data_IF_204845546516
#
_entry.id   IF_204845546516
#
_cell.length_a   1.000
_cell.length_b   1.000
_cell.length_c   1.000
_cell.angle_alpha   90.00
_cell.angle_beta   90.00
_cell.angle_gamma   90.00
#
_symmetry.space_group_name_H-M   'P 1'
#
loop_
_entity.id
_entity.type
_entity.pdbx_description
1 polymer ?
#
# COMPACT_ATOMS: atom_id res chain seq x y z
N UNK A 1 -15.36 13.83 1.51
CA UNK A 1 -14.30 14.23 0.88
C UNK A 1 -15.21 15.10 -0.36
N UNK A 2 -16.13 14.95 -0.86
CA UNK A 2 -17.04 15.74 -2.40
C UNK A 2 -17.09 17.10 -1.82
N UNK A 3 -17.28 17.28 -0.36
CA UNK A 3 -17.85 18.62 0.26
C UNK A 3 -16.93 19.67 0.37
N UNK A 4 -15.68 18.99 0.50
CA UNK A 4 -14.07 19.58 0.82
C UNK A 4 -13.50 19.91 -0.49
N UNK A 5 -13.76 19.82 -1.60
CA UNK A 5 -12.53 20.16 -2.78
C UNK A 5 -11.77 20.65 -3.02
N UNK A 6 -12.45 22.10 -2.04
CA UNK A 6 -11.92 23.77 -1.93
C UNK A 6 -11.19 23.55 -0.91
N UNK A 7 -11.55 23.48 -0.16
CA UNK A 7 -10.82 23.54 1.17
C UNK A 7 -9.12 23.01 0.84
N UNK A 8 -8.58 24.19 1.23
CA UNK A 8 -6.91 24.46 0.91
C UNK A 8 -5.95 23.68 1.81
N UNK A 9 -6.30 22.98 3.10
CA UNK A 9 -5.98 21.83 3.78
C UNK A 9 -5.69 20.51 3.49
N UNK A 10 -6.43 20.01 2.09
CA UNK A 10 -6.70 18.77 1.52
C UNK A 10 -6.17 18.81 0.85
N UNK A 11 -4.99 17.92 0.59
CA UNK A 11 -3.91 17.49 -0.92
C UNK A 11 -4.71 15.83 -0.73
N UNK A 12 -5.08 15.40 -2.40
CA UNK A 12 -5.51 14.39 -2.96
C UNK A 12 -4.51 14.22 -3.74
N UNK A 13 -4.59 12.97 -3.93
CA UNK A 13 -3.47 11.83 -4.88
C UNK A 13 -4.36 10.85 -5.37
N UNK A 14 -3.97 11.07 -6.58
CA UNK A 14 -4.68 9.98 -7.64
C UNK A 14 -3.54 9.10 -7.73
N UNK A 15 -3.63 7.89 -7.18
CA UNK A 15 -1.80 6.65 -7.39
C UNK A 15 -2.78 5.71 -8.35
N UNK A 16 -3.17 5.77 -9.66
CA UNK A 16 -3.87 4.96 -10.27
C UNK A 16 -2.93 4.31 -11.39
N UNK A 17 -3.03 2.77 -11.08
CA UNK A 17 -1.39 2.18 -11.46
C UNK A 17 -2.01 0.85 -12.04
N UNK A 18 -1.03 0.46 -13.14
CA UNK A 18 -1.40 -0.92 -13.79
C UNK A 18 -0.04 -1.33 -13.86
N UNK A 19 0.01 -2.86 -13.57
CA UNK A 19 2.02 -3.37 -13.94
C UNK A 19 1.64 -4.07 -15.07
N UNK A 20 0.76 -3.63 -16.32
CA UNK A 20 1.03 -4.32 -17.23
C UNK A 20 1.53 -2.88 -18.17
N UNK A 21 1.45 -1.11 -17.64
CA UNK A 21 1.69 -0.58 -18.45
C UNK A 21 1.64 0.38 -17.34
N UNK A 22 3.00 0.91 -17.09
CA UNK A 22 3.57 1.49 -15.98
C UNK A 22 3.02 3.48 -16.28
N UNK A 23 2.77 3.73 -17.68
CA UNK A 23 2.66 4.91 -18.24
C UNK A 23 0.68 5.33 -17.98
N UNK A 24 -0.16 4.02 -17.91
CA UNK A 24 -1.32 4.27 -18.21
C UNK A 24 -2.18 5.10 -16.74
N UNK A 25 -1.39 5.17 -15.56
CA UNK A 25 -1.87 6.02 -14.42
C UNK A 25 -1.87 7.91 -14.76
N UNK A 26 -0.43 7.89 -15.27
CA UNK A 26 -0.24 9.47 -15.77
C UNK A 26 -1.31 9.41 -16.85
N UNK A 27 -1.67 8.75 -17.81
CA UNK A 27 -2.31 9.21 -18.85
C UNK A 27 -3.55 9.35 -18.98
N UNK A 28 -4.31 8.28 -17.68
CA UNK A 28 -5.74 7.89 -17.37
C UNK A 28 -5.89 9.61 -16.61
N UNK A 29 -4.83 9.82 -15.70
CA UNK A 29 -5.09 11.44 -14.76
C UNK A 29 -5.13 12.75 -15.66
N UNK A 30 -3.93 12.50 -16.66
CA UNK A 30 -4.00 13.78 -17.51
C UNK A 30 -5.58 13.70 -18.45
N UNK A 31 -6.07 13.00 -19.02
CA UNK A 31 -7.66 12.56 -19.17
C UNK A 31 -8.54 13.16 -18.11
N UNK A 32 -8.69 12.64 -17.09
CA UNK A 32 -9.57 13.25 -16.20
C UNK A 32 -9.43 12.51 -14.64
N UNK A 33 -10.13 13.50 -13.61
CA UNK A 33 -8.93 13.09 -12.18
C UNK A 33 -9.82 14.01 -11.10
N UNK A 34 -9.98 13.52 -9.76
CA UNK A 34 -11.14 14.19 -8.68
C UNK A 34 -10.45 15.77 -8.71
N UNK A 35 -11.29 16.70 -8.72
CA UNK A 35 -10.90 17.83 -9.07
C UNK A 35 -9.87 18.22 -7.64
N UNK A 36 -8.91 18.86 -8.05
CA UNK A 36 -7.72 19.62 -7.27
C UNK A 36 -6.56 17.85 -6.64
N UNK A 37 -6.64 17.02 -7.29
CA UNK A 37 -6.12 15.72 -7.09
C UNK A 37 -4.66 15.93 -7.70
N UNK A 38 -3.44 15.40 -7.22
CA UNK A 38 -2.46 16.02 -8.14
C UNK A 38 -2.00 14.33 -8.64
N UNK A 39 -0.99 13.66 -9.13
CA UNK A 39 -0.73 12.56 -9.46
C UNK A 39 0.07 11.86 -8.69
N UNK A 40 0.31 10.69 -7.91
CA UNK A 40 1.68 10.32 -7.57
C UNK A 40 1.83 9.08 -8.42
N UNK A 41 3.09 8.89 -8.63
CA UNK A 41 3.62 7.86 -9.37
C UNK A 41 4.08 6.78 -8.97
N UNK A 42 3.62 5.62 -9.20
CA UNK A 42 4.29 4.48 -8.25
C UNK A 42 5.46 4.10 -8.53
N UNK A 43 6.00 4.60 -9.51
CA UNK A 43 7.31 3.96 -10.14
C UNK A 43 8.57 4.88 -9.67
N UNK A 44 8.43 6.26 -9.58
CA UNK A 44 9.06 7.74 -9.88
C UNK A 44 8.88 7.92 -8.27
N UNK A 45 7.62 8.30 -7.81
CA UNK A 45 7.53 9.20 -6.41
C UNK A 45 7.69 8.13 -5.32
N UNK A 46 7.06 6.82 -5.52
CA UNK A 46 6.75 5.95 -4.56
C UNK A 46 7.63 4.63 -4.30
N UNK A 47 8.69 4.82 -5.07
CA UNK A 47 9.96 3.64 -5.12
C UNK A 47 10.90 3.92 -5.30
N UNK A 48 12.05 3.57 -4.79
CA UNK A 48 13.23 3.46 -4.57
C UNK A 48 13.97 2.74 -6.05
N UNK A 49 15.32 2.74 -6.16
CA UNK A 49 16.20 2.51 -7.14
C UNK A 49 15.94 1.09 -6.76
N UNK A 50 16.01 0.49 -8.10
CA UNK A 50 15.82 -1.35 -8.26
C UNK A 50 17.17 -1.69 -8.01
N UNK A 51 17.82 -2.37 -6.90
CA UNK A 51 19.67 -3.19 -6.75
C UNK A 51 19.42 -4.79 -7.65
N UNK A 52 19.78 -5.13 -8.31
CA UNK A 52 19.52 -6.52 -9.06
C UNK A 52 20.19 -7.35 -7.97
N UNK A 53 19.17 -8.73 -7.62
CA UNK A 53 19.87 -9.49 -6.44
C UNK A 53 19.80 -9.01 -5.16
N UNK A 54 19.46 -8.02 -4.93
CA UNK A 54 19.81 -7.15 -3.37
C UNK A 54 18.05 -6.75 -3.46
N UNK A 55 17.27 -5.79 -4.25
CA UNK A 55 15.88 -5.39 -3.62
C UNK A 55 15.03 -6.16 -4.36
N UNK A 56 13.47 -6.44 -3.89
CA UNK A 56 12.59 -6.23 -4.68
C UNK A 56 12.37 -5.32 -5.67
N UNK A 57 11.40 -5.63 -6.57
CA UNK A 57 10.74 -4.71 -8.01
C UNK A 57 10.55 -3.46 -7.25
N UNK A 58 10.16 -2.97 -6.50
CA UNK A 58 9.35 -2.00 -5.78
C UNK A 58 10.00 -1.56 -4.26
N UNK A 59 10.94 -1.30 -4.18
CA UNK A 59 11.56 -1.29 -3.00
C UNK A 59 11.29 0.45 -2.32
N UNK A 60 11.18 0.84 -1.25
CA UNK A 60 10.45 2.28 -0.64
C UNK A 60 11.70 2.84 -0.71
N UNK A 61 11.95 4.32 -1.27
CA UNK A 61 12.75 5.38 -1.34
C UNK A 61 13.64 5.47 0.02
N UNK A 62 15.08 6.15 -0.43
CA UNK A 62 15.56 6.62 0.85
C UNK A 62 14.33 7.33 1.43
N UNK A 63 14.85 7.64 2.94
CA UNK A 63 14.22 8.55 3.93
C UNK A 63 14.44 10.13 2.61
N UNK A 64 15.65 10.34 2.42
CA UNK A 64 16.11 11.72 2.14
C UNK A 64 14.79 11.83 0.70
N UNK A 65 15.31 10.92 -0.20
CA UNK A 65 14.14 11.12 -1.24
C UNK A 65 12.79 11.37 -1.40
N UNK A 66 12.22 10.27 -0.09
CA UNK A 66 10.92 10.74 -0.23
C UNK A 66 10.21 11.65 0.64
N UNK A 67 11.23 12.43 1.85
CA UNK A 67 10.91 13.49 2.24
C UNK A 67 10.71 14.77 1.36
N UNK A 68 11.85 15.00 0.54
CA UNK A 68 11.80 16.08 -0.87
C UNK A 68 10.98 15.86 -1.34
N UNK A 69 9.60 14.84 -2.01
CA UNK A 69 9.03 14.55 -2.59
C UNK A 69 7.93 14.97 -1.73
N UNK A 70 7.76 14.63 -0.58
CA UNK A 70 6.49 15.26 0.13
C UNK A 70 6.89 16.61 0.09
N UNK A 71 7.88 17.72 0.65
CA UNK A 71 8.44 18.69 0.51
C UNK A 71 7.38 19.65 -0.80
N UNK A 72 8.04 18.89 -2.10
CA UNK A 72 7.58 19.56 -3.30
C UNK A 72 6.27 19.33 -3.56
N UNK A 73 5.37 18.36 -2.71
CA UNK A 73 3.78 17.96 -2.54
C UNK A 73 3.44 19.11 -1.38
N UNK A 74 4.07 19.52 -1.24
CA UNK A 74 3.50 20.92 -0.27
C UNK A 74 2.67 20.41 0.90
N UNK A 75 3.39 18.95 1.74
CA UNK A 75 2.62 18.95 2.81
C UNK A 75 3.34 18.89 4.20
N UNK A 76 2.51 19.64 5.11
CA UNK A 76 2.86 20.19 6.22
C UNK A 76 2.10 19.04 7.64
N UNK A 77 2.34 19.65 8.73
CA UNK A 77 2.09 19.08 9.80
C UNK A 77 0.24 19.01 9.79
N UNK A 78 -0.52 19.64 9.37
CA UNK A 78 -1.63 20.05 9.40
C UNK A 78 -2.46 19.56 8.10
N UNK A 79 -1.93 19.45 6.95
CA UNK A 79 -2.16 18.66 5.58
C UNK A 79 -3.05 17.74 5.97
N UNK A 80 -4.35 17.28 5.50
CA UNK A 80 -5.02 16.13 5.54
C UNK A 80 -4.79 15.64 3.71
N UNK A 81 -4.72 14.33 3.93
CA UNK A 81 -3.87 13.77 2.62
C UNK A 81 -5.08 13.11 2.58
N UNK A 82 -5.43 12.83 1.59
CA UNK A 82 -6.31 11.51 0.63
C UNK A 82 -5.89 10.81 -0.45
N UNK A 83 -5.87 9.36 -0.76
CA UNK A 83 -5.35 8.78 -1.29
C UNK A 83 -6.34 8.18 -2.40
N UNK A 84 -6.37 8.24 -3.38
CA UNK A 84 -6.86 7.29 -4.42
C UNK A 84 -6.81 6.06 -5.30
N UNK A 85 -7.26 5.07 -6.05
CA UNK A 85 -6.85 4.69 -7.43
C UNK A 85 -8.11 4.08 -7.83
N UNK A 86 -8.00 3.58 -9.06
CA UNK A 86 -9.12 3.05 -9.86
C UNK A 86 -10.27 2.20 -9.12
N UNK A 87 -9.69 1.66 -7.57
CA UNK A 87 -10.45 0.52 -7.69
C UNK A 87 -10.12 0.37 -5.24
N UNK A 88 -11.38 0.62 -5.03
CA UNK A 88 -11.22 0.15 -3.56
C UNK A 88 -9.66 0.33 -2.38
N UNK A 89 -8.59 1.30 -3.12
CA UNK A 89 -7.61 0.94 -2.34
C UNK A 89 -6.61 -0.05 -2.17
N UNK A 90 -6.84 -0.82 -3.19
CA UNK A 90 -6.04 -1.80 -3.20
C UNK A 90 -4.90 -2.14 -3.35
N UNK A 91 -4.39 -0.92 -4.18
CA UNK A 91 -3.00 -0.69 -4.93
C UNK A 91 -2.02 0.02 -4.06
N UNK A 92 -1.72 0.99 -5.30
CA UNK A 92 -1.33 2.06 -4.76
C UNK A 92 -1.81 3.01 -3.45
N UNK A 93 -2.76 3.35 -3.45
CA UNK A 93 -3.72 3.92 -2.62
C UNK A 93 -3.23 3.38 -1.04
N UNK A 94 -3.28 2.51 -0.65
CA UNK A 94 -2.82 1.82 0.70
C UNK A 94 -1.30 2.04 0.71
N UNK A 95 -0.58 1.60 -0.58
CA UNK A 95 0.73 1.63 -0.39
C UNK A 95 1.17 3.46 -0.37
N UNK A 96 0.86 4.38 -0.39
CA UNK A 96 0.83 6.05 -0.30
C UNK A 96 0.52 6.35 1.31
N UNK A 97 -0.43 5.42 1.54
CA UNK A 97 -0.86 5.97 2.98
C UNK A 97 -0.26 5.30 3.86
N UNK A 98 0.52 4.45 4.02
CA UNK A 98 1.52 3.73 4.74
C UNK A 98 2.83 4.60 4.49
N UNK A 99 3.17 4.61 3.16
CA UNK A 99 4.44 5.85 3.37
C UNK A 99 4.14 7.11 3.94
N UNK A 100 3.15 7.80 4.32
CA UNK A 100 2.69 8.60 4.71
C UNK A 100 3.39 8.95 6.15
N UNK A 101 2.18 7.43 6.65
CA UNK A 101 2.77 6.40 8.04
C UNK A 101 4.03 6.49 8.52
N UNK A 102 4.57 5.73 7.77
CA UNK A 102 6.05 5.23 8.01
C UNK A 102 7.02 6.91 7.99
N UNK A 103 6.35 8.04 7.46
CA UNK A 103 7.62 9.42 7.48
C UNK A 103 6.82 10.50 8.54
N UNK A 104 5.77 9.17 9.71
CA UNK A 104 5.31 10.36 10.74
C UNK A 104 4.15 11.18 10.23
N UNK A 105 3.43 10.69 9.04
CA UNK A 105 2.45 11.99 8.82
C UNK A 105 0.95 11.11 9.26
N UNK A 106 0.28 11.12 10.38
CA UNK A 106 -0.93 10.52 10.95
C UNK A 106 -2.06 11.28 10.11
N UNK A 107 -2.60 12.40 9.37
CA UNK A 107 -3.01 13.20 8.57
C UNK A 107 -3.51 12.12 7.15
N UNK A 108 -3.69 11.25 7.14
CA UNK A 108 -3.55 10.55 5.66
C UNK A 108 -4.59 9.47 6.00
N UNK A 109 -5.38 9.28 4.64
CA UNK A 109 -6.66 8.24 4.70
C UNK A 109 -6.48 8.03 3.05
N UNK A 110 -7.76 6.76 2.66
CA UNK A 110 -7.57 6.23 1.73
C UNK A 110 -9.17 6.72 1.36
N UNK A 111 -9.57 6.57 0.02
CA UNK A 111 -10.39 6.91 -0.29
C UNK A 111 -11.46 5.67 -0.59
N UNK A 112 -12.50 5.38 -0.18
CA UNK A 112 -12.86 3.89 -0.04
C UNK A 112 -13.71 3.45 -0.82
N UNK A 113 -13.44 2.51 -1.51
CA UNK A 113 -13.91 2.53 -3.19
C UNK A 113 -13.31 3.51 -4.17
N UNK A 114 -12.70 3.93 -4.15
CA UNK A 114 -11.46 4.62 -5.07
C UNK A 114 -12.46 5.26 -5.80
N UNK A 115 -11.75 5.84 -6.93
CA UNK A 115 -12.41 6.21 -8.13
C UNK A 115 -13.71 5.65 -8.48
N UNK A 116 -13.40 4.27 -8.66
CA UNK A 116 -14.82 3.46 -9.11
C UNK A 116 -16.41 4.34 -8.33
N UNK A 117 -16.08 4.29 -6.76
CA UNK A 117 -17.69 4.81 -5.98
C UNK A 117 -17.60 6.29 -6.69
N UNK A 118 -16.37 6.88 -6.74
CA UNK A 118 -16.43 8.61 -7.08
C UNK A 118 -17.79 8.38 -8.13
N UNK A 119 -17.25 7.89 -9.06
CA UNK A 119 -18.06 7.79 -10.58
C UNK A 119 -19.62 7.21 -9.64
N UNK A 120 -19.36 6.01 -9.32
CA UNK A 120 -21.08 5.57 -9.07
C UNK A 120 -21.79 6.82 -8.38
N UNK A 121 -20.96 7.89 -7.69
CA UNK A 121 -22.35 8.60 -6.95
C UNK A 121 -22.27 9.83 -7.97
N UNK A 122 -21.75 9.86 -9.27
CA UNK A 122 -21.85 11.04 -10.47
C UNK A 122 -20.89 12.52 -9.80
N UNK A 123 -19.83 12.23 -8.77
CA UNK A 123 -19.54 13.28 -8.90
C UNK A 123 -18.51 13.91 -9.39
N UNK A 124 -18.25 14.97 -9.89
CA UNK A 124 -17.45 15.30 -10.60
C UNK A 124 -15.52 15.40 -11.26
N UNK A 125 -15.23 15.28 -12.17
CA UNK A 125 -14.14 15.15 -12.77
C UNK A 125 -13.68 16.30 -13.28
N UNK A 126 -12.42 16.86 -13.54
CA UNK A 126 -11.68 17.54 -14.58
C UNK A 126 -10.02 17.41 -14.79
N UNK A 127 -9.83 18.01 -15.14
CA UNK A 127 -8.38 17.94 -16.13
C UNK A 127 -7.47 18.94 -15.38
N UNK A 128 -7.90 19.99 -14.55
CA UNK A 128 -7.38 21.29 -14.29
C UNK A 128 -6.36 20.45 -12.80
N UNK A 129 -4.87 20.86 -13.33
CA UNK A 129 -3.95 20.51 -12.26
C UNK A 129 -3.34 22.06 -11.61
N UNK A 130 -3.25 21.52 -10.29
CA UNK A 130 -3.60 22.54 -8.99
C UNK A 130 -2.44 22.57 -8.94
N UNK A 131 -1.78 24.05 -8.57
CA UNK A 131 0.02 23.99 -8.49
C UNK A 131 0.14 24.28 -6.76
N UNK A 132 0.98 23.54 -6.40
CA UNK A 132 1.89 23.27 -5.52
C UNK A 132 2.53 24.25 -5.14
N UNK A 133 2.61 24.75 -4.27
CA UNK A 133 4.05 25.56 -2.96
C UNK A 133 5.17 24.52 -2.47
N UNK A 134 5.73 24.48 -3.12
CA UNK A 134 6.88 23.45 -1.93
C UNK A 134 6.92 24.24 -0.49
N UNK A 135 6.96 23.24 0.65
CA UNK A 135 7.36 23.27 1.68
C UNK A 135 8.52 22.28 2.43
N UNK A 136 8.46 22.71 3.39
CA UNK A 136 9.71 21.71 4.30
C UNK A 136 9.35 20.37 5.15
N UNK A 137 9.13 19.97 4.67
CA UNK A 137 8.71 18.39 5.13
C UNK A 137 9.66 17.79 6.33
N UNK A 138 9.41 17.63 7.61
CA UNK A 138 10.12 17.19 8.44
C UNK A 138 9.86 15.77 9.23
N UNK A 139 10.74 14.43 8.59
CA UNK A 139 10.32 13.50 8.69
C UNK A 139 9.73 12.62 10.44
N UNK A 140 9.05 12.03 11.07
CA UNK A 140 9.35 11.38 12.21
C UNK A 140 8.66 10.37 12.15
N UNK A 141 9.81 9.29 11.74
CA UNK A 141 10.09 7.92 10.83
C UNK A 141 9.58 6.94 12.49
N UNK A 142 8.17 6.04 11.10
CA UNK A 142 7.56 5.03 11.86
C UNK A 142 8.28 3.85 11.61
N UNK A 143 10.10 3.42 11.79
CA UNK A 143 10.23 2.37 11.63
C UNK A 143 9.90 0.72 12.31
N UNK A 144 9.13 0.98 12.89
CA UNK A 144 8.08 0.02 13.72
C UNK A 144 7.41 -0.41 12.44
N UNK A 145 6.81 0.01 11.65
CA UNK A 145 6.04 -0.02 10.52
C UNK A 145 6.67 -1.41 9.60
N UNK A 146 7.59 -1.61 9.68
CA UNK A 146 8.38 -2.07 8.43
C UNK A 146 9.33 -3.17 8.61
N UNK A 147 9.42 -4.03 8.01
CA UNK A 147 10.50 -5.58 8.58
C UNK A 147 11.22 -5.44 7.27
N UNK A 148 12.67 -5.90 7.71
CA UNK A 148 13.54 -6.22 6.94
C UNK A 148 13.49 -7.81 6.36
N UNK A 149 14.53 -8.86 5.49
CA UNK A 149 14.05 -10.14 5.20
C UNK A 149 14.53 -10.92 5.99
N UNK A 150 15.73 -10.84 6.92
CA UNK A 150 16.24 -11.43 7.69
C UNK A 150 15.35 -11.70 9.10
N UNK A 151 14.19 -10.66 9.07
CA UNK A 151 13.53 -10.67 10.01
C UNK A 151 12.07 -11.41 9.70
N UNK A 152 11.83 -11.63 8.27
CA UNK A 152 10.93 -12.13 7.71
C UNK A 152 11.38 -13.72 8.04
N UNK A 153 12.63 -14.19 7.76
CA UNK A 153 13.08 -15.41 7.73
C UNK A 153 12.98 -16.12 8.85
N UNK A 154 13.25 -15.03 10.11
CA UNK A 154 13.25 -15.71 11.35
C UNK A 154 11.79 -15.81 12.00
N UNK A 155 10.92 -15.13 11.16
CA UNK A 155 9.73 -15.14 11.76
C UNK A 155 8.31 -15.96 11.38
N UNK A 156 9.06 -16.55 9.85
CA UNK A 156 7.57 -17.74 8.81
C UNK A 156 7.93 -18.82 9.86
N UNK A 157 8.90 -18.97 11.05
CA UNK A 157 8.94 -20.46 11.59
C UNK A 157 8.52 -20.52 13.19
N UNK A 158 8.46 -18.81 13.79
CA UNK A 158 8.33 -18.89 15.17
C UNK A 158 6.61 -18.36 15.34
N UNK A 159 6.47 -19.72 16.02
CA UNK A 159 4.79 -19.73 16.31
C UNK A 159 4.35 -18.91 17.55
N UNK A 160 5.31 -17.70 17.49
CA UNK A 160 4.60 -16.30 18.36
C UNK A 160 4.73 -15.00 17.50
N UNK A 161 5.01 -15.71 15.44
CA UNK A 161 4.39 -14.36 14.40
C UNK A 161 3.67 -15.14 13.93
N UNK A 162 3.31 -14.29 12.97
CA UNK A 162 2.37 -14.57 11.78
C UNK A 162 3.08 -13.89 10.52
N UNK A 163 3.74 -14.78 9.33
CA UNK A 163 3.35 -13.76 8.02
C UNK A 163 2.55 -14.46 7.02
N UNK A 164 1.86 -13.21 6.26
CA UNK A 164 0.80 -13.68 5.36
C UNK A 164 1.57 -12.98 4.33
N UNK A 165 1.17 -14.17 3.20
CA UNK A 165 0.74 -13.06 1.62
C UNK A 165 -0.46 -13.03 1.47
N UNK A 166 -0.23 -11.10 0.93
CA UNK A 166 -1.58 -10.28 0.76
C UNK A 166 -1.80 -10.44 -1.54
N UNK A 167 -1.02 -11.50 -1.50
CA UNK A 167 -1.21 -11.79 -3.66
C UNK A 167 -2.88 -12.48 -2.64
N UNK A 168 -3.69 -12.80 -3.96
CA UNK A 168 -5.02 -13.42 -3.96
C UNK A 168 -4.46 -14.89 -3.86
N UNK A 169 -5.02 -15.91 -3.64
CA UNK A 169 -4.80 -17.36 -3.42
C UNK A 169 -4.23 -18.08 -4.45
N UNK A 170 -4.59 -17.54 -6.09
CA UNK A 170 -4.62 -18.02 -7.08
C UNK A 170 -2.99 -17.62 -7.36
N UNK A 171 -1.92 -16.63 -7.21
CA UNK A 171 -0.83 -15.77 -6.35
C UNK A 171 -0.13 -17.08 -5.33
N UNK A 172 -0.73 -16.63 -4.28
CA UNK A 172 0.07 -17.77 -3.36
C UNK A 172 0.18 -19.27 -3.93
N UNK A 173 -0.20 -20.16 -4.10
CA UNK A 173 -0.51 -21.64 -4.87
C UNK A 173 0.65 -21.54 -6.15
N UNK A 174 1.12 -19.93 -6.78
CA UNK A 174 2.03 -20.54 -7.86
C UNK A 174 0.99 -20.24 -8.99
N UNK A 175 -0.04 -19.97 -8.87
CA UNK A 175 -0.71 -20.08 -10.42
C UNK A 175 -1.14 -18.16 -10.72
N UNK A 176 -1.84 -18.12 -12.10
CA UNK A 176 -2.29 -17.05 -12.72
C UNK A 176 -1.05 -15.89 -13.21
N UNK A 177 -0.82 -14.92 -13.14
CA UNK A 177 -0.02 -14.16 -14.05
C UNK A 177 1.19 -14.00 -13.22
N UNK A 178 2.15 -14.26 -13.53
CA UNK A 178 3.61 -13.77 -12.97
C UNK A 178 4.32 -12.79 -13.40
N UNK A 179 4.55 -12.14 -12.92
CA UNK A 179 5.73 -10.78 -12.81
C UNK A 179 7.18 -10.86 -12.42
N UNK A 180 7.28 -12.21 -11.47
CA UNK A 180 8.44 -13.02 -10.98
C UNK A 180 9.08 -14.04 -11.47
N UNK A 181 10.16 -14.32 -11.92
CA UNK A 181 10.65 -15.84 -12.69
C UNK A 181 10.01 -16.89 -11.17
N UNK A 182 9.74 -16.86 -10.01
CA UNK A 182 9.81 -18.11 -9.00
C UNK A 182 8.73 -17.65 -8.89
N UNK A 183 7.62 -19.28 -9.07
CA UNK A 183 6.07 -19.31 -8.39
C UNK A 183 6.46 -19.55 -6.77
N UNK A 184 5.38 -19.93 -6.44
CA UNK A 184 5.11 -19.95 -5.19
C UNK A 184 4.72 -18.97 -4.08
N UNK A 185 5.13 -19.42 -2.51
CA UNK A 185 5.32 -18.36 -1.84
C UNK A 185 6.29 -18.54 -0.74
N UNK A 186 6.15 -17.66 0.10
CA UNK A 186 7.63 -17.93 1.77
C UNK A 186 7.04 -19.02 2.09
N UNK A 187 7.71 -19.79 2.34
CA UNK A 187 7.64 -21.25 3.26
C UNK A 187 7.06 -20.97 4.58
N UNK A 188 6.26 -21.79 5.19
CA UNK A 188 5.80 -21.22 6.55
C UNK A 188 4.73 -19.99 6.61
N UNK A 189 4.14 -19.24 5.47
CA UNK A 189 3.53 -17.75 5.38
C UNK A 189 2.15 -18.55 5.06
N UNK A 190 1.01 -17.44 5.81
CA UNK A 190 0.18 -18.12 5.38
C UNK A 190 -0.88 -17.02 4.46
N UNK A 191 -1.94 -17.10 4.07
CA UNK A 191 -2.37 -15.99 3.22
C UNK A 191 -3.69 -15.31 3.98
N UNK A 192 -3.26 -14.33 3.21
CA UNK A 192 -4.38 -13.19 3.97
C UNK A 192 -4.71 -12.42 2.71
N UNK A 193 -6.09 -13.00 2.19
CA UNK A 193 -6.40 -12.64 0.46
C UNK A 193 -6.60 -11.26 0.66
N UNK A 194 -6.29 -10.50 -0.20
CA UNK A 194 -6.69 -9.40 -0.38
C UNK A 194 -8.09 -8.99 -0.54
N UNK A 195 -8.98 -10.19 -1.28
CA UNK A 195 -9.98 -10.27 -1.87
C UNK A 195 -11.84 -9.86 -0.04
N UNK A 196 -10.52 -10.55 0.34
CA UNK A 196 -11.34 -10.37 1.93
C UNK A 196 -11.53 -9.39 2.50
N UNK A 197 -10.99 -8.36 2.26
CA UNK A 197 -11.02 -7.16 3.23
C UNK A 197 -11.91 -5.88 2.43
N UNK A 198 -12.94 -6.14 0.99
CA UNK A 198 -13.74 -5.61 0.56
C UNK A 198 -14.88 -6.27 0.10
N UNK A 199 -16.30 -5.49 0.24
CA UNK A 199 -17.49 -6.58 0.07
C UNK A 199 -17.44 -6.27 -1.35
N UNK A 200 -18.92 -6.95 -2.16
CA UNK A 200 -18.88 -6.66 -3.67
C UNK A 200 -19.23 -5.62 -4.39
N UNK A 201 -19.14 -4.26 -3.58
CA UNK A 201 -19.30 -3.25 -4.23
C UNK A 201 -17.57 -2.43 -4.33
N UNK A 202 -16.25 -3.00 -3.56
CA UNK A 202 -15.43 -2.64 -3.63
C UNK A 202 -14.96 -1.81 -2.47
N UNK A 203 -16.12 -1.70 -1.64
CA UNK A 203 -15.77 -0.84 -0.46
C UNK A 203 -15.43 -2.07 0.68
N UNK A 204 -14.23 -1.32 1.43
CA UNK A 204 -13.62 -2.34 3.21
C UNK A 204 -15.16 -2.77 3.18
N UNK A 205 -14.92 -4.00 4.06
CA UNK A 205 -16.05 -4.48 5.05
C UNK A 205 -16.20 -3.96 6.33
N UNK A 206 -17.59 -4.12 7.18
CA UNK A 206 -17.34 -3.30 8.04
C UNK A 206 -16.00 -3.55 9.51
N UNK A 207 -15.87 -2.49 10.00
CA UNK A 207 -15.04 -2.57 10.93
C UNK A 207 -15.13 -3.85 11.76
N UNK A 208 -16.46 -4.37 12.23
CA UNK A 208 -17.06 -5.75 13.12
C UNK A 208 -16.33 -6.77 12.10
N UNK A 209 -16.33 -6.68 11.33
CA UNK A 209 -16.11 -7.95 9.70
C UNK A 209 -14.84 -8.26 9.90
N UNK A 210 -14.09 -6.96 9.29
CA UNK A 210 -12.49 -7.32 9.83
C UNK A 210 -11.93 -7.39 10.64
N UNK A 211 -12.46 -6.76 11.81
CA UNK A 211 -12.06 -7.17 13.11
C UNK A 211 -12.06 -8.98 13.57
N UNK A 212 -13.15 -9.37 12.76
CA UNK A 212 -13.81 -10.68 12.73
C UNK A 212 -13.03 -11.52 12.32
N UNK A 213 -12.75 -10.69 10.98
CA UNK A 213 -11.68 -11.41 10.26
C UNK A 213 -10.05 -11.49 10.29
N UNK A 214 -9.21 -10.56 10.70
CA UNK A 214 -7.97 -11.04 11.28
C UNK A 214 -7.95 -11.48 12.77
N UNK A 215 -8.78 -11.17 13.19
CA UNK A 215 -8.60 -12.12 14.70
C UNK A 215 -8.61 -13.25 14.71
N UNK A 216 -9.30 -13.91 13.71
CA UNK A 216 -9.36 -15.44 13.09
C UNK A 216 -7.79 -15.72 12.54
N UNK A 217 -7.14 -15.03 11.98
CA UNK A 217 -6.72 -15.13 11.12
C UNK A 217 -5.43 -15.17 11.71
N UNK A 218 -5.03 -14.11 12.93
CA UNK A 218 -4.10 -13.98 13.91
C UNK A 218 -3.94 -14.67 14.95
N UNK A 219 -4.96 -15.80 14.99
CA UNK A 219 -5.12 -16.37 16.19
C UNK A 219 -4.60 -16.37 17.63
N UNK A 220 -4.62 -15.59 17.97
CA UNK A 220 -4.55 -15.13 19.19
C UNK A 220 -2.48 -14.67 19.26
N UNK A 221 -2.06 -14.49 18.23
CA UNK A 221 -0.37 -13.57 17.76
C UNK A 221 -1.15 -11.96 17.88
N UNK A 222 -0.17 -11.49 18.48
CA UNK A 222 -0.13 -9.39 18.63
C UNK A 222 0.16 -9.48 17.35
N UNK A 223 -0.87 -7.95 17.14
CA UNK A 223 -0.56 -7.54 15.98
C UNK A 223 1.07 -7.10 15.37
N UNK A 224 1.46 -6.72 16.57
CA UNK A 224 3.31 -6.23 16.18
C UNK A 224 4.21 -7.57 15.86
N UNK A 225 3.39 -8.67 16.16
CA UNK A 225 3.86 -10.12 15.67
C UNK A 225 3.30 -10.15 13.71
N UNK A 226 2.91 -9.55 13.66
CA UNK A 226 1.95 -9.73 12.25
C UNK A 226 2.27 -9.01 11.10
N UNK A 227 2.86 -9.88 10.05
CA UNK A 227 4.15 -9.63 9.12
C UNK A 227 2.89 -9.99 7.69
N UNK A 228 2.65 -8.75 6.90
CA UNK A 228 2.64 -8.75 5.63
C UNK A 228 3.62 -8.83 4.73
N UNK A 229 3.25 -9.36 3.44
CA UNK A 229 4.12 -9.05 2.22
C UNK A 229 3.00 -9.40 1.07
N UNK A 230 3.41 -9.21 0.24
CA UNK A 230 2.64 -9.72 -1.39
C UNK A 230 3.90 -9.85 -2.58
N UNK A 231 3.31 -9.71 -3.98
CA UNK A 231 4.57 -9.65 -5.10
C UNK A 231 6.14 -8.54 -4.70
N UNK A 232 5.24 -7.05 -4.32
CA UNK A 232 6.61 -5.80 -4.46
C UNK A 232 6.18 -5.06 -3.37
N UNK A 233 5.44 -5.36 -2.36
CA UNK A 233 5.42 -4.56 -1.00
C UNK A 233 4.14 -3.22 -1.58
N UNK A 234 3.27 -3.64 -2.49
CA UNK A 234 2.01 -2.76 -2.67
C UNK A 234 0.78 -3.35 -2.71
N UNK A 235 0.50 -4.17 -2.67
CA UNK A 235 -0.32 -4.68 -2.17
C UNK A 235 -0.63 -4.80 -1.30
N UNK A 236 0.13 -5.52 -0.50
CA UNK A 236 0.36 -5.57 1.46
C UNK A 236 -0.11 -4.85 2.25
N UNK A 237 0.30 -3.68 2.19
CA UNK A 237 -0.52 -2.63 2.67
C UNK A 237 -1.63 -2.29 2.79
N UNK A 238 -2.68 -2.65 1.82
CA UNK A 238 -3.67 -2.86 2.26
C UNK A 238 -4.51 -3.63 3.61
N UNK A 239 -3.59 -4.87 3.67
CA UNK A 239 -4.04 -5.87 5.01
C UNK A 239 -3.54 -4.97 5.87
N UNK A 240 -2.42 -4.16 6.09
CA UNK A 240 -2.06 -3.17 7.27
C UNK A 240 -3.04 -2.16 7.58
N UNK A 241 -3.33 -1.02 6.68
CA UNK A 241 -4.75 -0.43 6.65
C UNK A 241 -6.11 -0.93 6.96
N UNK A 242 -6.38 -2.07 6.77
CA UNK A 242 -7.37 -2.92 6.86
C UNK A 242 -7.66 -3.33 8.35
N UNK A 243 -6.46 -3.85 9.22
CA UNK A 243 -5.91 -4.29 10.62
C UNK A 243 -6.24 -3.07 11.03
N UNK A 244 -5.88 -1.30 10.85
CA UNK A 244 -5.92 -0.15 11.74
C UNK A 244 -7.15 0.07 11.38
N UNK A 245 -7.68 0.38 10.65
CA UNK A 245 -9.31 0.06 10.23
C UNK A 245 -10.11 -0.50 11.01
N UNK A 246 -10.04 -1.60 11.55
CA UNK A 246 -10.18 -2.38 12.20
C UNK A 246 -10.11 -2.14 13.91
N UNK A 247 -8.99 -1.55 13.97
CA UNK A 247 -8.73 -0.96 15.34
C UNK A 247 -7.65 -2.25 15.33
N UNK A 248 -7.12 -3.04 14.89
CA UNK A 248 -5.84 -3.95 15.54
C UNK A 248 -4.72 -3.04 15.03
N UNK A 249 -3.76 -2.48 15.96
CA UNK A 249 -2.74 -1.54 15.14
C UNK A 249 -1.28 -2.60 15.32
N UNK A 250 -0.28 -1.64 14.85
CA UNK A 250 0.92 -2.58 14.96
C UNK A 250 1.16 -3.53 14.23
N UNK A 251 0.68 -3.96 12.95
CA UNK A 251 0.92 -5.02 12.03
C UNK A 251 1.91 -4.19 10.93
N UNK A 252 3.07 -4.78 10.61
CA UNK A 252 4.02 -4.36 9.95
C UNK A 252 4.22 -5.14 8.67
N UNK A 253 5.15 -4.38 7.91
CA UNK A 253 4.96 -4.69 6.31
C UNK A 253 6.61 -5.31 6.28
N UNK A 254 6.96 -6.16 5.62
CA UNK A 254 7.71 -6.38 4.68
C UNK A 254 8.08 -6.29 2.88
N UNK A 255 8.12 -4.81 2.77
CA UNK A 255 8.22 -4.28 1.61
C UNK A 255 8.65 -5.08 0.51
N UNK A 256 9.93 -5.46 0.28
CA UNK A 256 11.15 -6.27 -0.60
C UNK A 256 9.95 -7.33 -0.76
N UNK A 257 9.10 -8.12 -0.13
CA UNK A 257 8.03 -8.79 -0.11
C UNK A 257 8.49 -10.24 -1.50
N UNK A 258 7.55 -11.31 -2.13
CA UNK A 258 7.83 -12.03 -2.99
C UNK A 258 9.59 -11.66 -3.87
N UNK A 259 9.57 -10.48 -4.64
CA UNK A 259 10.01 -10.19 -5.97
C UNK A 259 11.54 -9.51 -4.42
N UNK A 260 11.93 -9.72 -3.40
CA UNK A 260 13.40 -9.63 -2.82
C UNK A 260 12.97 -10.96 -2.56
N UNK A 261 12.25 -11.77 -1.79
CA UNK A 261 12.26 -12.85 -1.25
C UNK A 261 13.32 -14.18 -2.38
N UNK A 262 13.45 -14.26 -3.25
CA UNK A 262 13.50 -15.37 -4.57
C UNK A 262 14.51 -14.50 -4.80
N UNK A 263 15.31 -13.38 -4.43
CA UNK A 263 17.24 -12.75 -4.95
C UNK A 263 17.66 -14.07 -4.28
N UNK A 264 18.01 -14.30 -3.30
CA UNK A 264 17.93 -15.49 -2.48
C UNK A 264 17.88 -16.53 -3.02
N UNK A 265 18.57 -17.64 -3.64
CA UNK A 265 17.99 -18.80 -3.51
C UNK A 265 17.89 -20.18 -3.10
N UNK A 266 18.80 -19.60 -1.27
CA UNK A 266 18.62 -20.43 -0.28
C UNK A 266 17.51 -20.25 0.70
N UNK A 267 16.94 -19.23 0.73
CA UNK A 267 15.48 -19.27 0.95
C UNK A 267 14.18 -20.06 0.67
N UNK A 268 13.85 -20.74 1.54
CA UNK A 268 13.10 -21.46 1.57
C UNK A 268 10.96 -21.19 0.95
N UNK A 269 11.27 -21.68 -0.30
CA UNK A 269 9.46 -21.49 -0.38
C UNK A 269 8.79 -22.83 -0.40
N UNK A 270 7.66 -22.58 -0.72
CA UNK A 270 6.63 -23.58 -0.78
C UNK A 270 5.50 -23.46 -2.42
N UNK A 271 4.78 -24.16 -2.46
CA UNK A 271 3.65 -23.92 -3.50
C UNK A 271 2.15 -24.14 -3.07
#
# INVERSE_FOLDING_TARGET
MARNLENSEFVIFDVRFTLDDESWGRKVYDQSHIPGAHYADLSTDMSGEIIPGVTGRRPFPTVAAFTKTLSNWGITPDTQVICYDAESGLMAASRLWLMFRWMGHEKVAVLDGGLTAWNRESLPLNQEKKVISPTNFIPNLRNDLLVEVEKVDQARNDVNYCVFDSRGAEGYHGGGKYYDPVRGHIAGAGLADRAEVTDSNGLFKSKSELKNYYEKLINGVSAENTIFYCGSGVTAAQNVLAMEHAGISGSKIYVGSWSEWITDPSREIAL
#
